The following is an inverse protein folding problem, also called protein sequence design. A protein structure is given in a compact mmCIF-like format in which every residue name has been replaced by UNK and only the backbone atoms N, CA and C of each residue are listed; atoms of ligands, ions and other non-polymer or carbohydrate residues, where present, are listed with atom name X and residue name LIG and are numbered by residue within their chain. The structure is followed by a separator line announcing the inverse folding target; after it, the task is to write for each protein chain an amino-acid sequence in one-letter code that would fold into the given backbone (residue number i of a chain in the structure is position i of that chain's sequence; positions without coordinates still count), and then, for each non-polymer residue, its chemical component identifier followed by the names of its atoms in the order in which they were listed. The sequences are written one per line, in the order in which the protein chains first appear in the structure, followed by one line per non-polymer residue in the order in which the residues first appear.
data_IF_115262020823
#
_entry.id   IF_115262020823
#
_cell.length_a   1.000
_cell.length_b   1.000
_cell.length_c   1.000
_cell.angle_alpha   90.00
_cell.angle_beta   90.00
_cell.angle_gamma   90.00
#
_symmetry.space_group_name_H-M   'P 1'
#
loop_
_entity.id
_entity.type
_entity.pdbx_description
1 polymer ?
#
# COMPACT_ATOMS: atom_id res chain seq x y z
N UNK A 1 9.61 8.96 16.25
CA UNK A 1 9.55 9.42 14.36
C UNK A 1 10.76 8.73 14.35
N UNK A 2 10.83 7.40 13.79
CA UNK A 2 11.85 6.92 13.63
C UNK A 2 12.16 6.83 11.79
N UNK A 3 12.83 6.80 10.96
CA UNK A 3 13.21 6.79 9.49
C UNK A 3 13.85 5.38 9.25
N UNK A 4 13.28 5.00 8.41
CA UNK A 4 13.91 3.44 7.98
C UNK A 4 14.02 3.57 6.08
N UNK A 5 15.18 2.53 6.03
CA UNK A 5 15.67 2.50 4.36
C UNK A 5 14.83 1.63 4.03
N UNK A 6 14.64 2.15 2.52
CA UNK A 6 13.65 1.47 1.96
C UNK A 6 14.32 0.03 0.40
N UNK A 7 15.40 0.51 0.63
CA UNK A 7 16.64 -0.07 -0.54
C UNK A 7 17.81 0.05 0.84
N UNK A 8 18.97 -0.44 0.18
CA UNK A 8 20.37 -0.18 0.26
C UNK A 8 21.20 1.17 0.06
N UNK A 9 21.37 2.02 0.85
CA UNK A 9 22.19 3.37 0.63
C UNK A 9 23.33 3.29 0.45
N UNK A 10 24.32 3.70 -0.58
CA UNK A 10 25.55 3.68 -1.15
C UNK A 10 26.36 4.96 -0.14
N UNK A 11 27.66 4.94 0.09
CA UNK A 11 28.57 5.91 0.78
C UNK A 11 28.29 7.07 -0.21
N UNK A 12 27.15 8.75 0.23
CA UNK A 12 27.86 9.81 -0.26
C UNK A 12 26.12 9.69 -1.09
N UNK A 13 25.35 8.93 -0.99
CA UNK A 13 24.36 8.30 -1.44
C UNK A 13 23.42 9.44 -1.08
N UNK A 14 22.32 10.53 -1.46
CA UNK A 14 21.57 11.35 -0.95
C UNK A 14 20.21 10.42 -0.12
N UNK A 15 20.13 10.96 1.12
CA UNK A 15 18.80 10.59 1.48
C UNK A 15 17.62 10.73 0.99
N UNK A 16 16.34 10.46 1.16
CA UNK A 16 15.21 10.82 0.14
C UNK A 16 13.75 10.29 0.79
N UNK A 17 12.75 10.86 1.39
CA UNK A 17 11.80 10.92 1.37
C UNK A 17 10.55 11.37 0.71
N UNK A 18 9.45 10.27 -0.05
CA UNK A 18 8.54 11.65 -0.40
C UNK A 18 7.17 12.09 0.53
N UNK A 19 7.32 13.78 0.14
CA UNK A 19 6.15 14.12 0.68
C UNK A 19 5.06 13.74 -0.18
N UNK A 20 5.05 13.41 -1.22
CA UNK A 20 3.48 13.48 -2.43
C UNK A 20 3.04 12.17 -1.47
N UNK A 21 1.75 12.34 -1.56
CA UNK A 21 0.59 11.11 -1.44
C UNK A 21 1.02 10.37 -2.84
N UNK A 22 0.87 8.47 -2.26
CA UNK A 22 0.88 7.94 -3.22
C UNK A 22 -0.01 7.65 -4.66
N UNK A 23 -1.32 8.27 -4.73
CA UNK A 23 -2.34 8.24 -5.17
C UNK A 23 -1.84 9.27 -6.13
N UNK A 24 -1.24 10.37 -5.98
CA UNK A 24 -1.45 11.59 -7.09
C UNK A 24 -0.61 11.67 -8.41
N UNK A 25 -1.48 11.61 -9.53
CA UNK A 25 -0.56 11.76 -10.95
C UNK A 25 -0.21 12.80 -10.67
N UNK A 26 1.03 12.59 -11.86
CA UNK A 26 2.01 13.27 -12.06
C UNK A 26 1.90 15.09 -12.36
N UNK A 27 0.95 15.15 -13.06
CA UNK A 27 0.32 16.69 -12.97
C UNK A 27 0.01 17.36 -11.56
N UNK A 28 -1.28 16.41 -10.84
CA UNK A 28 -1.39 16.79 -9.49
C UNK A 28 -0.20 17.00 -8.54
N UNK A 29 0.45 15.80 -8.35
CA UNK A 29 2.11 15.57 -7.76
C UNK A 29 2.97 17.14 -7.59
N UNK A 30 2.92 17.92 -8.89
CA UNK A 30 3.62 18.67 -9.53
C UNK A 30 2.70 19.63 -8.77
N UNK A 31 1.53 20.15 -9.17
CA UNK A 31 0.94 21.58 -8.27
C UNK A 31 0.99 21.17 -6.95
N UNK A 32 1.08 20.25 -6.52
CA UNK A 32 1.10 19.67 -4.84
C UNK A 32 2.46 20.08 -4.23
N UNK A 33 3.16 19.69 -4.94
CA UNK A 33 5.02 20.24 -4.42
C UNK A 33 4.91 21.70 -4.74
N UNK A 34 4.91 22.23 -5.67
CA UNK A 34 5.33 23.77 -6.28
C UNK A 34 3.99 24.59 -5.25
N UNK A 35 2.96 24.49 -4.84
CA UNK A 35 2.03 25.07 -3.83
C UNK A 35 2.74 24.90 -2.51
N UNK A 36 3.27 23.89 -1.90
CA UNK A 36 3.27 23.50 -0.46
C UNK A 36 4.81 23.50 -0.23
N UNK A 37 5.92 23.62 -1.37
CA UNK A 37 6.85 23.44 -0.95
C UNK A 37 8.16 24.57 -1.67
N UNK A 38 7.26 25.26 -2.87
CA UNK A 38 7.83 26.02 -3.65
C UNK A 38 8.55 25.77 -4.92
N UNK A 39 9.22 24.37 -4.91
CA UNK A 39 9.87 24.24 -5.90
C UNK A 39 9.35 22.96 -7.27
N UNK A 40 10.05 22.78 -8.20
CA UNK A 40 9.36 22.22 -9.09
C UNK A 40 10.71 20.84 -9.41
N UNK A 41 9.84 19.63 -9.01
CA UNK A 41 10.18 18.05 -8.73
C UNK A 41 10.91 17.53 -10.26
N UNK A 42 12.77 17.80 -9.86
CA UNK A 42 13.41 17.46 -11.17
C UNK A 42 14.33 15.42 -11.24
N UNK A 43 12.60 15.14 -10.58
CA UNK A 43 13.56 13.26 -10.35
C UNK A 43 13.18 12.73 -11.52
N UNK A 44 13.99 11.69 -11.94
CA UNK A 44 13.59 10.80 -12.70
C UNK A 44 12.62 10.86 -13.85
N UNK A 45 11.18 10.08 -12.62
CA UNK A 45 10.33 10.33 -12.95
C UNK A 45 9.74 11.26 -13.47
N UNK A 46 10.05 13.06 -12.66
CA UNK A 46 8.68 13.59 -13.01
C UNK A 46 9.53 14.49 -14.24
N UNK A 47 10.56 14.16 -15.24
CA UNK A 47 11.57 14.42 -16.19
C UNK A 47 11.43 13.91 -17.23
N UNK A 48 11.18 12.32 -17.45
CA UNK A 48 11.24 11.74 -18.41
C UNK A 48 9.49 11.39 -18.76
N UNK A 49 9.27 11.66 -19.91
CA UNK A 49 8.17 11.20 -20.27
C UNK A 49 7.49 9.85 -20.39
N UNK A 50 8.06 9.03 -20.28
CA UNK A 50 7.94 7.44 -20.63
C UNK A 50 7.66 7.26 -19.30
N UNK A 51 8.90 7.54 -18.24
CA UNK A 51 8.82 7.31 -16.78
C UNK A 51 7.03 7.80 -16.09
N UNK A 52 7.32 9.24 -16.16
CA UNK A 52 5.60 9.98 -16.26
C UNK A 52 4.69 9.13 -16.65
N UNK A 53 5.04 8.45 -17.54
CA UNK A 53 3.42 8.15 -18.24
C UNK A 53 3.27 6.86 -18.12
N UNK A 54 4.09 5.67 -17.45
CA UNK A 54 4.32 4.79 -16.73
C UNK A 54 3.77 5.03 -15.24
N UNK A 55 3.91 5.91 -14.34
CA UNK A 55 3.79 6.27 -13.00
C UNK A 55 2.17 6.48 -13.07
N UNK A 56 2.07 6.89 -14.18
CA UNK A 56 0.60 7.93 -13.83
C UNK A 56 -0.15 6.83 -14.46
N UNK A 57 -0.15 5.64 -14.85
CA UNK A 57 -0.92 4.54 -15.89
C UNK A 57 -0.42 3.64 -14.26
N UNK A 58 0.39 3.00 -13.89
CA UNK A 58 -0.12 2.15 -12.40
C UNK A 58 -0.43 2.64 -11.27
N UNK A 59 -0.60 3.94 -11.01
CA UNK A 59 -1.55 4.78 -9.97
C UNK A 59 -2.90 4.87 -10.39
N UNK A 60 -3.25 4.37 -11.74
CA UNK A 60 -4.73 4.92 -12.00
C UNK A 60 -5.15 3.65 -11.88
N UNK A 61 -4.20 2.19 -12.24
CA UNK A 61 -4.12 0.98 -11.92
C UNK A 61 -4.75 0.89 -10.73
N UNK A 62 -3.99 1.31 -9.76
CA UNK A 62 -4.06 1.16 -8.48
C UNK A 62 -5.21 1.56 -7.94
N UNK A 63 -5.74 2.94 -8.24
CA UNK A 63 -6.89 3.37 -8.02
C UNK A 63 -8.00 3.04 -8.46
N UNK A 64 -8.10 2.02 -9.81
CA UNK A 64 -9.26 1.02 -10.11
C UNK A 64 -9.02 -0.24 -9.18
N UNK A 65 -8.33 -0.67 -8.84
CA UNK A 65 -7.98 -1.96 -7.97
C UNK A 65 -8.65 -1.57 -6.42
N UNK A 66 -8.58 -0.45 -6.06
CA UNK A 66 -9.00 -0.23 -4.58
C UNK A 66 -10.70 0.22 -4.71
N UNK A 67 -10.84 0.74 -5.92
CA UNK A 67 -12.09 1.29 -6.36
C UNK A 67 -12.98 0.25 -6.36
N UNK A 68 -12.59 -0.68 -7.14
CA UNK A 68 -12.95 -2.40 -7.13
C UNK A 68 -13.15 -3.14 -6.18
N UNK A 69 -11.96 -3.29 -5.11
CA UNK A 69 -12.06 -3.74 -4.22
C UNK A 69 -12.93 -2.64 -2.79
N UNK A 70 -13.45 -1.48 -3.23
CA UNK A 70 -14.22 -0.75 -1.91
C UNK A 70 -15.85 -1.37 -2.62
N UNK A 71 -16.16 -1.78 -3.89
CA UNK A 71 -17.65 -2.12 -3.85
C UNK A 71 -18.40 -3.29 -3.35
N UNK A 72 -19.07 -3.77 -2.19
CA UNK A 72 -19.47 -5.02 -1.75
C UNK A 72 -20.27 -5.46 -2.53
N UNK A 73 -20.68 -5.13 -3.98
CA UNK A 73 -21.49 -5.80 -4.67
C UNK A 73 -21.03 -6.60 -5.85
N UNK A 74 -19.87 -6.40 -5.86
CA UNK A 74 -19.50 -7.07 -6.97
C UNK A 74 -18.20 -8.14 -6.58
N UNK A 75 -17.97 -8.05 -5.23
CA UNK A 75 -17.21 -8.38 -4.75
C UNK A 75 -17.57 -10.08 -4.48
N UNK A 76 -16.69 -10.91 -5.80
CA UNK A 76 -16.35 -12.60 -5.34
C UNK A 76 -15.42 -13.12 -5.13
N UNK A 77 -15.23 -14.11 -4.56
CA UNK A 77 -14.32 -14.56 -4.10
C UNK A 77 -13.03 -14.39 -5.35
N UNK A 78 -13.44 -14.96 -6.78
CA UNK A 78 -12.68 -15.19 -7.74
C UNK A 78 -12.05 -13.59 -7.94
N UNK A 79 -12.94 -12.67 -8.54
CA UNK A 79 -12.71 -11.20 -8.33
C UNK A 79 -11.19 -10.47 -7.31
N UNK A 80 -11.39 -10.83 -6.36
CA UNK A 80 -10.95 -10.63 -4.87
C UNK A 80 -9.29 -11.37 -5.00
N UNK A 81 -9.39 -12.28 -5.69
CA UNK A 81 -7.72 -12.86 -5.76
C UNK A 81 -7.00 -12.87 -7.07
N UNK A 82 -8.14 -12.30 -8.25
CA UNK A 82 -7.35 -11.32 -9.49
C UNK A 82 -6.89 -9.82 -9.36
N UNK A 83 -7.55 -9.35 -9.02
CA UNK A 83 -7.65 -8.26 -8.22
C UNK A 83 -6.18 -7.80 -7.07
N UNK A 84 -6.21 -8.84 -5.69
CA UNK A 84 -5.04 -8.90 -5.46
C UNK A 84 -3.48 -9.08 -5.90
N UNK A 85 -3.81 -10.25 -6.68
CA UNK A 85 -3.03 -10.71 -7.70
C UNK A 85 -1.86 -9.58 -8.66
N UNK A 86 -2.91 -8.88 -9.53
CA UNK A 86 -2.53 -7.50 -10.11
C UNK A 86 -2.21 -6.62 -9.64
N UNK A 87 -2.29 -6.20 -7.86
CA UNK A 87 -1.68 -5.58 -7.25
C UNK A 87 -0.35 -6.09 -6.73
N UNK A 88 -0.52 -7.38 -5.87
CA UNK A 88 0.91 -7.64 -5.60
C UNK A 88 2.23 -7.59 -6.86
N UNK A 89 1.73 -7.77 -8.05
CA UNK A 89 2.59 -7.82 -9.47
C UNK A 89 3.43 -6.77 -9.52
N UNK A 90 1.90 -5.41 -9.31
CA UNK A 90 2.71 -3.81 -9.34
C UNK A 90 3.50 -3.40 -8.18
N UNK A 91 3.33 -3.83 -6.92
CA UNK A 91 4.02 -3.81 -6.08
C UNK A 91 5.82 -4.01 -6.03
N UNK A 92 5.25 -5.25 -6.59
CA UNK A 92 6.89 -5.89 -6.68
C UNK A 92 7.80 -5.40 -7.99
N UNK A 93 6.93 -4.71 -9.20
CA UNK A 93 7.67 -3.90 -10.44
C UNK A 93 7.50 -2.62 -10.00
N UNK A 94 7.44 -1.75 -9.19
CA UNK A 94 7.29 -0.48 -8.58
C UNK A 94 7.96 -0.39 -7.10
N UNK A 95 8.49 -1.69 -6.83
CA UNK A 95 9.21 -1.56 -5.34
C UNK A 95 8.56 -0.77 -4.49
N UNK A 96 7.01 -1.25 -4.07
CA UNK A 96 6.47 -0.11 -3.09
C UNK A 96 6.10 -0.97 -2.12
N UNK A 97 7.43 -1.81 -1.48
CA UNK A 97 7.01 -2.31 -0.55
C UNK A 97 6.75 -1.75 0.77
N UNK A 98 6.73 -0.79 0.91
CA UNK A 98 6.90 0.13 2.37
C UNK A 98 5.10 0.30 2.04
N UNK A 99 4.35 1.00 1.22
CA UNK A 99 2.81 0.71 0.94
C UNK A 99 2.14 -0.55 1.57
N UNK A 100 3.00 -1.60 1.06
CA UNK A 100 2.70 -3.10 1.10
C UNK A 100 1.37 -3.27 2.38
N UNK A 101 2.24 -3.42 3.32
CA UNK A 101 1.58 -3.39 4.78
C UNK A 101 0.24 -2.64 4.66
N UNK A 102 -0.31 -1.59 4.53
CA UNK A 102 -1.61 -0.79 4.29
C UNK A 102 -2.15 -1.31 3.27
N UNK A 103 -1.92 -2.22 2.20
CA UNK A 103 -2.53 -2.72 0.98
C UNK A 103 -3.21 -3.83 1.72
N UNK A 104 -2.15 -4.62 2.23
CA UNK A 104 -2.48 -5.93 3.26
C UNK A 104 -3.71 -5.84 4.04
N UNK A 105 -3.67 -4.82 4.77
CA UNK A 105 -4.48 -4.05 5.73
C UNK A 105 -6.07 -4.43 5.08
N UNK A 106 -6.11 -3.87 3.84
CA UNK A 106 -7.68 -3.15 2.59
C UNK A 106 -8.13 -4.42 2.93
N UNK A 107 -7.14 -5.69 2.25
CA UNK A 107 -7.42 -6.91 1.40
C UNK A 107 -7.88 -7.52 2.64
N UNK A 108 -7.08 -7.42 3.91
CA UNK A 108 -7.84 -8.42 4.40
C UNK A 108 -9.43 -8.00 5.34
N UNK A 109 -9.14 -6.83 5.12
CA UNK A 109 -10.92 -6.59 5.40
C UNK A 109 -11.53 -6.70 4.79
N UNK A 110 -11.10 -6.42 3.56
CA UNK A 110 -12.38 -7.34 1.92
C UNK A 110 -12.36 -8.43 2.65
N UNK A 111 -11.44 -9.40 2.65
CA UNK A 111 -11.72 -11.26 2.78
C UNK A 111 -12.24 -10.97 4.03
N UNK A 112 -12.58 -9.88 5.12
CA UNK A 112 -13.14 -10.52 6.49
C UNK A 112 -14.99 -10.38 5.72
N UNK A 113 -14.94 -8.94 5.32
CA UNK A 113 -16.39 -8.64 4.75
C UNK A 113 -17.05 -10.06 3.78
N UNK A 114 -16.08 -10.74 3.22
CA UNK A 114 -16.41 -11.74 2.51
C UNK A 114 -17.16 -13.02 3.53
N UNK A 115 -16.12 -12.78 4.24
CA UNK A 115 -16.51 -13.94 5.02
C UNK A 115 -15.10 -15.29 5.57
N UNK A 116 -14.27 -15.02 4.23
CA UNK A 116 -13.29 -15.98 4.11
C UNK A 116 -12.18 -15.34 5.29
N UNK A 117 -12.60 -15.96 6.56
CA UNK A 117 -11.32 -15.38 7.63
C UNK A 117 -10.37 -15.89 7.61
N UNK A 118 -9.82 -17.15 6.96
CA UNK A 118 -8.57 -17.49 6.65
C UNK A 118 -8.02 -16.94 6.38
N UNK A 119 -8.61 -15.98 4.63
CA UNK A 119 -7.72 -15.43 4.13
C UNK A 119 -7.50 -14.08 4.40
N UNK A 120 -8.30 -13.78 5.14
CA UNK A 120 -8.67 -12.60 6.00
C UNK A 120 -7.23 -12.32 7.31
N UNK A 121 -7.14 -13.65 8.03
CA UNK A 121 -6.20 -13.52 8.53
C UNK A 121 -4.60 -13.68 7.97
N UNK A 122 -4.37 -14.25 7.25
CA UNK A 122 -3.41 -14.59 6.62
C UNK A 122 -2.79 -13.26 5.68
N UNK A 123 -3.77 -12.19 5.47
CA UNK A 123 -3.45 -10.83 5.37
C UNK A 123 -3.06 -9.98 6.34
N UNK A 124 -4.07 -9.81 6.85
CA UNK A 124 -3.56 -9.02 8.48
C UNK A 124 -2.49 -9.30 9.01
N UNK A 125 -1.67 -10.67 9.30
CA UNK A 125 -0.70 -10.97 9.80
C UNK A 125 0.46 -10.54 8.90
N UNK A 126 0.31 -10.85 7.61
CA UNK A 126 1.41 -10.24 6.36
C UNK A 126 1.69 -8.84 6.92
N UNK A 127 0.48 -7.90 6.82
CA UNK A 127 0.51 -6.47 6.37
C UNK A 127 0.90 -6.04 7.80
N UNK A 128 0.36 -6.45 8.83
CA UNK A 128 0.94 -6.36 10.41
C UNK A 128 2.35 -6.36 10.85
N UNK A 129 3.24 -7.68 10.12
CA UNK A 129 4.92 -7.60 10.06
C UNK A 129 5.11 -6.39 9.18
N UNK A 130 4.55 -6.08 8.20
CA UNK A 130 5.35 -5.12 7.35
C UNK A 130 4.96 -3.38 8.27
N UNK A 131 4.18 -3.06 8.96
CA UNK A 131 3.96 -2.22 9.47
C UNK A 131 5.10 -2.44 10.83
N UNK A 132 5.15 -3.36 11.29
CA UNK A 132 5.85 -3.62 12.54
C UNK A 132 7.72 -2.86 11.83
N UNK A 133 7.33 -3.41 10.48
CA UNK A 133 9.04 -3.71 9.99
C UNK A 133 9.16 -1.70 9.69
N UNK A 134 8.31 -1.20 9.02
CA UNK A 134 8.27 -0.37 8.69
C UNK A 134 8.46 1.00 9.24
N UNK A 135 7.37 0.56 9.88
CA UNK A 135 6.77 1.71 10.87
C UNK A 135 7.03 2.10 12.18
N UNK A 136 7.47 0.55 13.09
CA UNK A 136 7.73 0.25 14.34
C UNK A 136 6.39 -0.24 15.19
N UNK A 137 6.93 -0.98 16.05
CA UNK A 137 5.96 -1.52 17.21
C UNK A 137 4.89 -0.61 17.60
N UNK A 138 5.53 0.43 18.46
CA UNK A 138 4.69 1.67 18.69
C UNK A 138 3.75 2.80 17.60
N UNK A 139 4.20 2.25 16.10
CA UNK A 139 3.46 3.14 15.20
C UNK A 139 1.49 2.62 15.61
N UNK A 140 0.86 3.69 15.71
CA UNK A 140 -0.59 3.51 15.71
C UNK A 140 -1.06 2.73 14.36
N UNK A 141 -1.05 2.78 13.44
CA UNK A 141 -1.74 1.71 12.18
C UNK A 141 -0.54 0.08 12.58
N UNK A 142 0.33 0.04 12.94
CA UNK A 142 0.97 -1.40 13.54
C UNK A 142 -0.11 -1.90 14.85
N UNK A 143 -0.44 -1.13 15.63
CA UNK A 143 -1.04 -1.30 16.91
C UNK A 143 -2.90 -1.67 16.13
N UNK A 144 -3.19 -1.21 15.36
CA UNK A 144 -4.73 -1.67 14.69
C UNK A 144 -4.76 -2.69 13.92
N UNK A 145 -3.40 -2.76 13.19
CA UNK A 145 -3.02 -3.95 12.68
C UNK A 145 -2.92 -5.02 13.67
N UNK A 146 -2.73 -5.38 14.30
CA UNK A 146 -2.48 -6.49 15.32
C UNK A 146 -3.91 -6.39 16.53
N UNK A 147 -4.62 -5.68 16.76
CA UNK A 147 -5.77 -5.25 16.79
C UNK A 147 -6.83 -6.14 16.33
N UNK A 148 -6.83 -5.89 14.76
CA UNK A 148 -7.28 -6.92 13.42
C UNK A 148 -6.88 -8.00 13.36
N UNK A 149 -6.03 -8.23 14.12
CA UNK A 149 -5.46 -10.11 13.62
C UNK A 149 -6.04 -10.78 14.49
N UNK A 150 -5.85 -9.94 16.14
CA UNK A 150 -6.70 -10.58 17.44
C UNK A 150 -8.31 -10.92 17.08
N UNK A 151 -8.77 -9.84 16.29
CA UNK A 151 -10.21 -9.65 16.17
C UNK A 151 -10.18 -11.06 15.63
N UNK A 152 -9.67 -11.60 14.34
CA UNK A 152 -9.86 -12.65 13.29
C UNK A 152 -9.34 -14.11 14.06
N UNK A 153 -8.10 -13.66 14.20
CA UNK A 153 -8.29 -15.17 15.34
C UNK A 153 -9.16 -15.60 16.34
N UNK A 154 -10.04 -14.45 17.08
CA UNK A 154 -11.19 -14.85 17.56
C UNK A 154 -12.43 -15.47 16.87
N UNK A 155 -12.29 -14.81 15.68
CA UNK A 155 -13.40 -15.22 14.87
C UNK A 155 -13.48 -16.57 14.56
N UNK A 156 -12.19 -16.92 14.19
CA UNK A 156 -11.97 -18.57 13.74
C UNK A 156 -12.10 -19.35 14.54
N UNK A 157 -11.42 -18.77 15.87
CA UNK A 157 -11.01 -19.90 17.22
C UNK A 157 -12.49 -20.50 18.05
N UNK A 158 -13.45 -18.99 17.90
CA UNK A 158 -14.68 -19.10 18.18
C UNK A 158 -15.89 -19.98 17.54
N UNK A 159 -15.87 -20.62 16.54
CA UNK A 159 -16.82 -21.72 16.36
C UNK A 159 -16.65 -23.03 16.94
N UNK A 160 -18.01 -22.77 17.90
CA UNK A 160 -18.43 -23.87 18.28
C UNK A 160 -19.57 -24.03 17.99
#
# INVERSE_FOLDING_TARGET
MEIIAYHDIEAGEEITISYAPMHLLSDDRRDMIISSWGFECKCPICTDEGEMYLSDMHRRQLDRIMEELAMPEVRTPALVNELVSEMEDMIDDEALDSQRGDLYGVVSRVWSEVGDYAKALRYAERGMGLHEYYRGIDDSSTWQAKRFVDFLKMKIGGRI
#
